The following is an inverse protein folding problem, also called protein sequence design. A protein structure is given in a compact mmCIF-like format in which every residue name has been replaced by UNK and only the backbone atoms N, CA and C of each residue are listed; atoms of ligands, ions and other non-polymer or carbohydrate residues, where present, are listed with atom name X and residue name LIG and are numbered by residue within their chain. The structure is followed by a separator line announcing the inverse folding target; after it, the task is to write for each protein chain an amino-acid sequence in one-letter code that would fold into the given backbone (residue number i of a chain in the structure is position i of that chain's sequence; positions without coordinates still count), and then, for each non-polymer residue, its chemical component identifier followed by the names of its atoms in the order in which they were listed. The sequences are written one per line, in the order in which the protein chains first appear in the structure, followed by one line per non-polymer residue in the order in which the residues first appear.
data_IF_607053232350
#
_entry.id   IF_607053232350
#
_cell.length_a   1.000
_cell.length_b   1.000
_cell.length_c   1.000
_cell.angle_alpha   90.00
_cell.angle_beta   90.00
_cell.angle_gamma   90.00
#
_symmetry.space_group_name_H-M   'P 1'
#
loop_
_entity.id
_entity.type
_entity.pdbx_description
1 polymer ?
#
# COMPACT_ATOMS: atom_id res chain seq x y z
N UNK A 1 -6.66 -12.75 -14.24
CA UNK A 1 -7.23 -12.04 -14.00
C UNK A 1 -7.76 -11.26 -14.63
N UNK A 2 -9.44 -10.54 -14.85
CA UNK A 2 -9.72 -9.88 -15.80
C UNK A 2 -9.59 -8.64 -15.42
N UNK A 3 -9.50 -7.87 -16.15
CA UNK A 3 -9.12 -6.26 -15.85
C UNK A 3 -9.98 -5.49 -15.76
N UNK A 4 -10.98 -5.72 -16.52
CA UNK A 4 -12.26 -5.08 -16.15
C UNK A 4 -12.83 -5.31 -14.80
N UNK A 5 -13.11 -6.79 -13.96
CA UNK A 5 -13.39 -6.95 -13.36
C UNK A 5 -12.56 -6.59 -11.69
N UNK A 6 -11.17 -6.51 -11.87
CA UNK A 6 -10.39 -5.46 -11.35
C UNK A 6 -10.62 -3.95 -10.79
N UNK A 7 -11.04 -3.31 -12.15
CA UNK A 7 -10.81 -1.81 -12.11
C UNK A 7 -12.69 -2.02 -11.24
N UNK A 8 -13.38 -2.92 -11.72
CA UNK A 8 -14.55 -2.93 -10.62
C UNK A 8 -14.32 -2.87 -9.33
N UNK A 9 -13.40 -4.02 -9.04
CA UNK A 9 -13.14 -3.94 -8.06
C UNK A 9 -12.72 -2.59 -7.04
N UNK A 10 -11.36 -2.47 -7.58
CA UNK A 10 -10.62 -1.02 -7.36
C UNK A 10 -12.28 -0.05 -6.93
N UNK A 11 -12.99 0.43 -8.50
CA UNK A 11 -13.88 1.11 -7.86
C UNK A 11 -15.05 0.92 -6.40
N UNK A 12 -15.35 -0.24 -6.37
CA UNK A 12 -15.73 -0.76 -5.43
C UNK A 12 -15.06 -0.31 -3.76
N UNK A 13 -14.13 -0.50 -3.23
CA UNK A 13 -13.25 -0.44 -2.69
C UNK A 13 -13.01 1.28 -2.67
N UNK A 14 -12.89 2.24 -3.99
CA UNK A 14 -12.91 3.37 -3.29
C UNK A 14 -14.22 4.02 -2.34
N UNK A 15 -15.37 3.24 -3.18
CA UNK A 15 -16.07 3.85 -2.42
C UNK A 15 -16.61 3.66 -1.17
N UNK A 16 -16.38 2.18 -0.78
CA UNK A 16 -16.47 1.90 0.54
C UNK A 16 -15.40 2.45 1.84
N UNK A 17 -14.36 2.61 1.06
CA UNK A 17 -13.65 3.52 1.92
C UNK A 17 -13.75 4.82 1.95
N UNK A 18 -14.58 5.16 1.28
CA UNK A 18 -15.10 6.68 1.36
C UNK A 18 -13.61 7.32 0.39
N UNK A 19 -12.48 6.95 -0.37
CA UNK A 19 -11.79 7.83 -0.63
C UNK A 19 -11.98 7.87 -2.09
N UNK A 20 -11.75 9.18 -2.97
CA UNK A 20 -11.65 9.26 -3.65
C UNK A 20 -11.12 8.58 -5.03
N UNK A 21 -10.21 8.35 -4.92
CA UNK A 21 -9.24 7.67 -5.68
C UNK A 21 -7.99 6.99 -5.03
N UNK A 22 -7.87 5.80 -5.79
CA UNK A 22 -6.62 5.26 -5.25
C UNK A 22 -5.60 5.04 -6.39
N UNK A 23 -4.73 5.92 -6.62
CA UNK A 23 -3.81 6.40 -7.21
C UNK A 23 -2.89 5.02 -8.01
N UNK A 24 -1.94 4.73 -8.80
CA UNK A 24 -1.61 3.62 -9.71
C UNK A 24 -0.65 3.72 -8.54
N UNK A 25 -0.06 4.66 -8.11
CA UNK A 25 1.82 3.80 -7.30
C UNK A 25 1.01 3.01 -6.12
N UNK A 26 0.40 3.71 -5.53
CA UNK A 26 -0.65 2.64 -4.17
C UNK A 26 -0.79 1.59 -3.96
N UNK A 27 -1.51 1.62 -5.47
CA UNK A 27 -1.85 0.19 -5.55
C UNK A 27 -0.79 -0.89 -6.32
N UNK A 28 0.27 -0.17 -7.14
CA UNK A 28 1.69 -1.12 -7.30
C UNK A 28 1.90 -1.42 -5.35
N UNK A 29 2.24 -0.40 -4.81
CA UNK A 29 2.66 -0.43 -3.62
C UNK A 29 1.84 -1.93 -2.86
N UNK A 30 0.63 -1.66 -2.51
CA UNK A 30 -0.13 -2.88 -2.40
C UNK A 30 -0.06 -4.13 -2.67
N UNK A 31 0.17 -4.05 -3.81
CA UNK A 31 0.51 -5.35 -4.41
C UNK A 31 2.01 -5.92 -4.03
N UNK A 32 2.74 -5.12 -4.13
CA UNK A 32 4.30 -5.80 -3.55
C UNK A 32 4.05 -6.32 -2.18
N UNK A 33 3.25 -5.55 -0.97
CA UNK A 33 2.93 -5.40 -0.13
C UNK A 33 2.28 -7.24 0.24
N UNK A 34 1.21 -7.53 -0.42
CA UNK A 34 0.20 -8.23 -1.22
C UNK A 34 0.86 -9.67 -1.16
N UNK A 35 2.13 -9.37 -1.96
CA UNK A 35 3.05 -10.57 -2.87
C UNK A 35 4.06 -11.38 -1.53
N UNK A 36 4.21 -10.22 -0.78
CA UNK A 36 4.89 -10.40 0.59
C UNK A 36 4.57 -11.01 0.77
N UNK A 37 2.97 -11.34 0.90
CA UNK A 37 2.31 -12.44 2.80
C UNK A 37 2.47 -12.06 3.66
N UNK A 38 2.48 -10.34 3.86
CA UNK A 38 2.64 -9.80 5.59
C UNK A 38 3.84 -10.09 6.36
N UNK A 39 4.95 -10.21 4.98
CA UNK A 39 6.31 -10.04 5.89
C UNK A 39 6.60 -8.20 5.42
N UNK A 40 7.30 -7.61 6.08
CA UNK A 40 7.84 -5.88 5.41
C UNK A 40 8.61 -6.07 4.11
N UNK A 41 8.38 -4.93 3.65
CA UNK A 41 9.05 -4.97 2.20
C UNK A 41 10.02 -3.05 2.17
N UNK A 42 10.79 -3.76 1.78
CA UNK A 42 11.98 -2.35 1.51
C UNK A 42 11.43 -1.37 0.73
N UNK A 43 11.51 -0.04 0.94
CA UNK A 43 11.32 0.89 0.25
C UNK A 43 12.18 1.15 -1.38
N UNK A 44 13.12 0.74 -0.55
CA UNK A 44 14.32 1.19 -1.50
C UNK A 44 13.84 -0.04 -2.69
N UNK A 45 13.55 -1.47 -2.60
CA UNK A 45 13.28 -2.74 -3.31
C UNK A 45 11.98 -2.03 -4.15
N UNK A 46 11.10 -1.70 -3.44
CA UNK A 46 9.84 -1.46 -4.61
C UNK A 46 10.61 0.37 -5.62
N UNK A 47 11.49 0.80 -4.97
CA UNK A 47 11.72 2.15 -5.70
C UNK A 47 13.00 1.44 -6.96
N UNK A 48 13.34 0.67 -6.92
CA UNK A 48 14.19 -0.07 -7.89
C UNK A 48 13.41 -1.02 -8.75
N UNK A 49 12.76 -1.41 -8.36
CA UNK A 49 11.95 -2.25 -9.49
C UNK A 49 10.79 -2.17 -9.79
N UNK A 50 10.49 -0.67 -9.32
CA UNK A 50 9.31 0.27 -11.07
C UNK A 50 10.36 1.70 -11.36
N UNK A 51 11.89 1.46 -10.83
CA UNK A 51 12.17 2.75 -11.19
C UNK A 51 11.39 4.09 -10.44
N UNK A 52 11.12 4.28 -9.37
CA UNK A 52 10.20 5.02 -9.13
C UNK A 52 11.04 6.35 -8.11
N UNK A 53 10.83 7.94 -8.15
CA UNK A 53 11.76 8.42 -7.25
C UNK A 53 11.23 8.30 -6.23
N UNK A 54 12.36 8.86 -5.27
CA UNK A 54 12.19 8.05 -3.99
C UNK A 54 11.22 8.80 -3.27
N UNK A 55 10.77 10.23 -3.66
CA UNK A 55 9.92 11.21 -2.85
C UNK A 55 8.67 10.28 -3.69
N UNK A 56 8.16 10.12 -4.77
CA UNK A 56 6.66 9.24 -4.49
C UNK A 56 6.91 8.07 -3.90
N UNK A 57 7.54 7.63 -3.73
CA UNK A 57 7.49 6.12 -2.87
C UNK A 57 6.95 6.99 -1.59
N UNK A 58 7.69 7.72 -0.80
CA UNK A 58 7.65 7.81 0.36
C UNK A 58 6.45 8.76 0.37
N UNK A 59 6.24 9.51 -0.19
CA UNK A 59 4.73 10.27 -0.32
C UNK A 59 3.68 9.29 -0.23
N UNK A 60 3.30 8.35 -1.46
CA UNK A 60 2.73 7.68 -1.41
C UNK A 60 2.22 6.55 -0.24
N UNK A 61 3.15 6.00 0.48
CA UNK A 61 3.58 5.23 1.63
C UNK A 61 2.81 6.17 2.35
N UNK A 62 3.07 7.29 2.92
CA UNK A 62 2.26 8.71 3.63
C UNK A 62 1.43 8.34 3.46
N UNK A 63 0.83 8.03 2.58
CA UNK A 63 -1.03 8.72 2.33
C UNK A 63 -1.17 7.32 2.50
N UNK A 64 -1.08 6.11 2.68
CA UNK A 64 -1.28 4.76 2.53
C UNK A 64 -1.63 4.77 4.15
N UNK A 65 -0.20 5.43 4.67
CA UNK A 65 -0.74 4.97 6.34
C UNK A 65 -1.49 5.78 6.93
N UNK A 66 -0.90 6.84 8.01
CA UNK A 66 -2.02 7.17 9.44
C UNK A 66 -2.11 8.64 8.33
N UNK A 67 -1.21 8.93 7.42
CA UNK A 67 -1.37 10.17 6.78
C UNK A 67 -0.24 11.31 7.29
N UNK A 68 -0.42 12.50 7.04
CA UNK A 68 0.43 13.11 7.85
C UNK A 68 -0.28 14.20 9.21
N UNK A 69 0.60 14.22 10.17
CA UNK A 69 -0.09 14.87 11.22
C UNK A 69 -1.01 16.56 10.67
N UNK A 70 -1.89 16.31 11.52
CA UNK A 70 -2.75 18.29 11.68
C UNK A 70 -3.33 18.41 10.50
N UNK A 71 -2.38 18.74 9.88
CA UNK A 71 -2.80 19.83 8.91
C UNK A 71 -3.40 19.10 7.10
N UNK A 72 -3.06 18.04 6.99
CA UNK A 72 -3.32 16.82 5.85
C UNK A 72 -4.40 16.07 6.17
N UNK A 73 -5.20 15.89 5.48
CA UNK A 73 -6.16 14.55 5.54
C UNK A 73 -5.49 13.29 5.89
N UNK A 74 -6.45 12.52 7.05
CA UNK A 74 -5.85 11.61 6.96
C UNK A 74 -5.67 11.04 6.26
N UNK A 75 -4.33 9.36 6.51
CA UNK A 75 -4.18 8.71 5.42
C UNK A 75 -5.32 7.28 5.34
N UNK A 76 -5.19 6.22 4.61
CA UNK A 76 -5.84 5.44 4.14
C UNK A 76 -5.38 3.94 5.74
N UNK A 77 -4.88 4.58 6.43
CA UNK A 77 -4.22 3.06 7.36
C UNK A 77 -4.70 2.09 6.79
N UNK A 78 -4.05 1.72 5.57
CA UNK A 78 -3.44 0.63 5.08
C UNK A 78 -2.43 -0.25 5.35
N UNK A 79 -1.17 0.73 5.63
CA UNK A 79 0.13 0.59 6.01
C UNK A 79 0.79 0.97 6.89
N UNK A 80 1.52 0.47 7.50
CA UNK A 80 2.52 0.63 8.76
C UNK A 80 4.06 0.79 8.09
N UNK A 81 4.30 2.37 8.53
CA UNK A 81 6.19 2.50 8.05
C UNK A 81 6.63 2.14 9.13
N UNK A 82 7.85 1.32 9.11
CA UNK A 82 8.90 0.82 10.36
C UNK A 82 9.53 1.59 9.89
N UNK A 83 10.28 2.65 10.77
CA UNK A 83 11.60 3.85 10.39
C UNK A 83 12.69 2.46 10.68
N UNK A 84 13.83 2.89 10.59
CA UNK A 84 15.33 2.44 10.45
C UNK A 84 15.36 2.90 12.29
N UNK A 85 15.92 1.80 12.30
CA UNK A 85 16.47 1.30 14.24
C UNK A 85 17.29 2.65 14.81
N UNK A 86 18.26 2.56 13.83
CA UNK A 86 19.12 3.96 13.76
C UNK A 86 19.07 4.97 13.91
N UNK A 87 19.29 5.66 15.55
CA UNK A 87 18.57 7.06 15.74
C UNK A 87 19.03 8.41 15.22
N UNK A 88 20.49 8.05 14.77
CA UNK A 88 20.95 8.93 13.34
C UNK A 88 20.23 8.68 12.55
N UNK A 89 19.50 7.73 11.84
CA UNK A 89 18.70 7.82 10.92
C UNK A 89 17.16 7.11 10.65
N UNK A 90 16.78 8.22 10.96
CA UNK A 90 14.81 8.13 11.06
C UNK A 90 14.39 7.68 10.05
N UNK A 91 14.97 7.57 8.55
CA UNK A 91 14.09 7.38 7.72
C UNK A 91 13.45 6.24 7.79
N UNK A 92 12.23 6.31 7.28
CA UNK A 92 11.68 4.53 6.97
C UNK A 92 12.16 3.97 5.63
N UNK A 93 12.23 2.99 6.53
CA UNK A 93 12.92 1.53 5.60
C UNK A 93 12.11 0.45 4.81
N UNK A 94 10.96 0.44 5.67
CA UNK A 94 10.10 -0.68 5.47
C UNK A 94 8.75 -0.45 5.50
N UNK A 95 7.65 -1.38 4.87
CA UNK A 95 6.59 -1.07 5.60
C UNK A 95 5.66 -2.35 5.23
N UNK A 96 4.97 -2.39 6.16
CA UNK A 96 3.50 -3.75 5.69
C UNK A 96 2.35 -3.48 6.13
N UNK A 97 1.92 -4.45 5.69
CA UNK A 97 -0.40 -3.81 5.62
C UNK A 97 -0.51 -3.98 7.20
N UNK A 98 -1.64 -3.58 7.45
CA UNK A 98 -2.22 -3.47 8.54
C UNK A 98 -3.02 -4.17 8.54
N UNK A 99 -3.93 -4.76 9.59
CA UNK A 99 -5.06 -6.03 9.22
C UNK A 99 -6.44 -5.38 8.10
N UNK A 100 -6.27 -4.04 8.45
CA UNK A 100 -7.39 -3.25 7.50
C UNK A 100 -7.00 -3.50 6.26
N UNK A 101 -5.31 -2.97 5.67
CA UNK A 101 -4.86 -3.28 4.74
C UNK A 101 -4.77 -4.49 4.00
N UNK A 102 -4.43 -5.44 4.97
CA UNK A 102 -4.81 -6.92 4.50
C UNK A 102 -6.22 -7.28 3.40
N UNK A 103 -7.32 -6.84 4.29
CA UNK A 103 -8.19 -7.07 3.91
C UNK A 103 -8.94 -6.68 2.31
N UNK A 104 -8.14 -5.14 2.24
CA UNK A 104 -8.33 -4.42 1.14
C UNK A 104 -7.44 -4.92 -0.10
N UNK A 105 -6.47 -5.52 0.37
CA UNK A 105 -5.25 -6.28 -0.68
C UNK A 105 -6.09 -7.65 -1.12
N UNK A 106 -6.99 -8.06 -0.03
CA UNK A 106 -7.52 -9.33 -0.42
C UNK A 106 -8.89 -8.97 -1.27
N UNK A 107 -8.85 -8.38 -0.83
CA UNK A 107 -10.16 -7.71 -2.12
C UNK A 107 -10.06 -7.45 -3.77
N UNK A 108 -8.68 -6.60 -3.52
CA UNK A 108 -8.21 -6.30 -4.89
C UNK A 108 -7.12 -7.10 -5.68
N UNK A 109 -6.80 -8.33 -5.26
CA UNK A 109 -5.91 -9.34 -5.51
C UNK A 109 -5.87 -10.41 -5.81
N UNK A 110 -6.63 -11.20 -4.17
CA UNK A 110 -6.33 -12.34 -3.42
C UNK A 110 -7.39 -13.07 -3.99
N UNK A 111 -8.59 -12.65 -3.77
CA UNK A 111 -9.55 -13.66 -4.15
C UNK A 111 -9.87 -14.75 -4.94
N UNK A 112 -9.29 -14.37 -6.46
CA UNK A 112 -8.46 -15.79 -7.17
C UNK A 112 -7.66 -16.16 -6.83
N UNK A 113 -7.02 -16.07 -5.79
CA UNK A 113 -5.47 -16.71 -5.36
C UNK A 113 -6.26 -17.91 -4.51
N UNK A 114 -6.90 -17.36 -3.55
CA UNK A 114 -7.61 -18.10 -2.56
C UNK A 114 -8.43 -19.24 -2.63
N UNK A 115 -8.81 -19.24 -4.09
CA UNK A 115 -9.74 -20.39 -4.48
C UNK A 115 -9.13 -21.55 -4.64
N UNK A 116 -8.16 -20.90 -5.59
CA UNK A 116 -7.15 -22.48 -6.16
C UNK A 116 -6.59 -23.35 -4.82
N UNK A 117 -6.90 -23.24 -3.62
CA UNK A 117 -6.67 -24.27 -2.75
C UNK A 117 -6.72 -25.87 -3.32
#
# INVERSE_FOLDING_TARGET
MNIENFLTIVHEVQSEEKHRTIPIVQLIILLELFKAKGNPVSLLDIQNKYNFESYTVHRNCTMLSKGMNGKYRRGKSWIVKNHNPDKYDRRVKEVELTLRGKRVAERLFGIPMQIKK
#
